data_IF_363115669542
#
_entry.id   IF_363115669542
#
_cell.length_a   1.000
_cell.length_b   1.000
_cell.length_c   1.000
_cell.angle_alpha   90.00
_cell.angle_beta   90.00
_cell.angle_gamma   90.00
#
_symmetry.space_group_name_H-M   'P 1'
#
loop_
_entity.id
_entity.type
_entity.pdbx_description
1 polymer ?
#
# COMPACT_ATOMS: atom_id res chain seq x y z
N UNK A 1 36.27 -23.47 -5.96
CA UNK A 1 34.93 -22.60 -5.38
C UNK A 1 35.05 -23.32 -3.92
N UNK A 2 34.52 -21.89 -3.50
CA UNK A 2 34.75 -21.97 -1.82
C UNK A 2 33.45 -22.42 -1.44
N UNK A 3 33.67 -23.61 -0.27
CA UNK A 3 32.64 -24.49 0.34
C UNK A 3 31.29 -23.94 0.50
N UNK A 4 31.72 -22.81 1.70
CA UNK A 4 30.97 -21.64 1.30
C UNK A 4 29.70 -21.87 0.72
N UNK A 5 29.58 -21.70 -0.36
CA UNK A 5 28.70 -21.65 -1.10
C UNK A 5 27.74 -22.78 -2.00
N UNK A 6 28.12 -23.61 -1.15
CA UNK A 6 27.25 -25.27 -1.77
C UNK A 6 25.80 -25.23 -0.96
N UNK A 7 25.30 -25.61 -1.83
CA UNK A 7 23.72 -25.90 -1.30
C UNK A 7 23.23 -26.71 0.09
N UNK A 8 24.22 -27.43 0.42
CA UNK A 8 24.27 -27.69 1.86
C UNK A 8 24.19 -26.71 2.56
N UNK A 9 25.28 -25.53 2.57
CA UNK A 9 25.56 -24.66 3.86
C UNK A 9 24.81 -23.87 3.43
N UNK A 10 23.59 -23.62 2.56
CA UNK A 10 22.87 -22.47 2.15
C UNK A 10 21.05 -22.97 2.35
N UNK A 11 21.01 -24.32 2.78
CA UNK A 11 20.29 -24.54 3.60
C UNK A 11 20.32 -25.36 4.66
N UNK A 12 21.24 -25.08 5.79
CA UNK A 12 21.03 -24.97 7.02
C UNK A 12 20.89 -23.71 7.68
N UNK A 13 21.46 -22.62 6.74
CA UNK A 13 21.01 -20.92 7.20
C UNK A 13 19.48 -20.81 7.36
N UNK A 14 18.74 -21.46 6.21
CA UNK A 14 17.19 -21.62 6.14
C UNK A 14 16.01 -22.92 7.16
N UNK A 15 17.21 -23.51 8.04
CA UNK A 15 16.11 -24.77 8.63
C UNK A 15 15.75 -24.52 9.36
N UNK A 16 15.84 -23.35 10.40
CA UNK A 16 15.31 -22.87 11.59
C UNK A 16 13.93 -22.33 11.11
N UNK A 17 12.84 -22.63 11.53
CA UNK A 17 11.41 -22.79 11.39
C UNK A 17 11.01 -21.49 11.53
N UNK A 18 10.09 -20.55 11.09
CA UNK A 18 9.53 -18.93 11.33
C UNK A 18 8.46 -19.59 12.41
N UNK A 19 8.83 -18.97 13.22
CA UNK A 19 7.50 -18.72 14.41
C UNK A 19 6.56 -18.06 13.32
N UNK A 20 5.10 -18.80 13.27
CA UNK A 20 4.33 -17.88 12.61
C UNK A 20 3.58 -17.01 13.43
N UNK A 21 3.25 -15.40 12.69
CA UNK A 21 2.73 -14.53 13.70
C UNK A 21 1.58 -14.88 14.21
N UNK A 22 2.23 -14.16 15.67
CA UNK A 22 0.63 -14.39 16.21
C UNK A 22 -0.25 -13.76 15.93
N UNK A 23 -1.58 -14.20 16.72
CA UNK A 23 -2.93 -13.76 16.12
C UNK A 23 -2.71 -12.13 16.61
N UNK A 24 -3.28 -10.82 15.50
CA UNK A 24 -3.00 -9.47 15.86
C UNK A 24 -3.94 -9.25 16.77
N UNK A 25 -4.62 -9.66 17.38
CA UNK A 25 -5.33 -9.08 18.38
C UNK A 25 -4.57 -9.19 20.09
N UNK A 26 -3.64 -10.83 19.83
CA UNK A 26 -2.51 -10.65 20.83
C UNK A 26 -1.28 -9.74 21.25
N UNK A 27 -1.21 -8.49 20.09
CA UNK A 27 -0.35 -7.67 19.84
C UNK A 27 -0.19 -7.15 20.72
N UNK A 28 1.27 -6.45 21.48
CA UNK A 28 1.13 -5.58 22.26
C UNK A 28 0.65 -4.12 21.49
N UNK A 29 0.22 -2.94 22.50
CA UNK A 29 0.01 -1.37 21.65
C UNK A 29 1.58 -0.91 21.01
N UNK A 30 1.39 -0.63 19.78
CA UNK A 30 2.56 0.06 19.60
C UNK A 30 2.98 1.65 20.14
N UNK A 31 4.29 0.91 20.45
CA UNK A 31 4.49 2.24 21.18
C UNK A 31 5.45 3.08 20.59
N UNK A 32 6.12 2.69 19.51
CA UNK A 32 7.10 3.54 18.32
C UNK A 32 6.20 4.55 17.94
N UNK A 33 7.23 5.47 16.98
CA UNK A 33 6.32 6.85 16.54
C UNK A 33 5.80 6.20 15.07
N UNK A 34 4.79 6.87 14.63
CA UNK A 34 3.96 6.57 13.89
C UNK A 34 4.89 7.51 12.21
N UNK A 35 5.20 5.82 12.05
CA UNK A 35 6.20 6.32 10.85
C UNK A 35 5.07 6.55 9.20
N UNK A 36 4.79 7.92 9.56
CA UNK A 36 3.93 8.80 8.03
C UNK A 36 4.50 9.05 7.12
N UNK A 37 4.80 8.52 6.26
CA UNK A 37 5.29 8.77 4.94
C UNK A 37 4.89 10.45 4.70
N UNK A 38 6.51 11.28 4.55
CA UNK A 38 6.24 12.75 4.38
C UNK A 38 5.19 12.99 3.61
N UNK A 39 4.58 14.08 3.52
CA UNK A 39 3.42 14.04 2.17
C UNK A 39 3.73 15.51 1.09
N UNK A 40 4.81 15.82 2.01
CA UNK A 40 5.52 16.52 0.71
C UNK A 40 6.87 15.81 -0.20
N UNK A 41 7.40 14.91 0.24
CA UNK A 41 8.42 14.00 -0.28
C UNK A 41 7.69 12.91 -0.87
N UNK A 42 6.53 12.71 -1.24
CA UNK A 42 5.60 12.13 -1.76
C UNK A 42 5.83 12.36 -3.41
N UNK A 43 6.18 11.45 -3.86
CA UNK A 43 6.88 10.95 -5.64
C UNK A 43 5.08 11.64 -6.22
N UNK A 44 4.90 12.59 -7.07
CA UNK A 44 4.23 12.99 -7.43
C UNK A 44 4.16 12.06 -8.90
N UNK A 45 2.90 12.51 -9.86
CA UNK A 45 2.50 12.12 -11.15
C UNK A 45 3.91 12.50 -11.80
N UNK A 46 4.19 13.92 -11.74
CA UNK A 46 5.34 14.44 -12.58
C UNK A 46 6.54 13.63 -12.74
N UNK A 47 7.07 13.72 -13.85
CA UNK A 47 8.24 12.75 -14.46
C UNK A 47 8.09 11.72 -14.29
N UNK A 48 7.02 10.60 -13.22
CA UNK A 48 7.12 9.47 -13.61
C UNK A 48 7.14 9.37 -14.90
N UNK A 49 8.37 7.67 -15.39
CA UNK A 49 8.26 7.68 -16.50
C UNK A 49 7.06 7.30 -17.12
N UNK A 50 5.97 7.02 -18.33
CA UNK A 50 5.26 6.10 -19.01
C UNK A 50 5.52 4.97 -18.42
N UNK A 51 4.78 3.94 -18.24
CA UNK A 51 4.63 2.81 -17.58
C UNK A 51 5.27 1.93 -19.41
N UNK A 52 6.06 1.04 -19.65
CA UNK A 52 6.56 1.25 -21.56
C UNK A 52 6.13 -0.69 -21.09
N UNK A 53 6.66 -1.34 -19.93
CA UNK A 53 6.48 -2.65 -19.61
C UNK A 53 4.94 -2.95 -20.19
N UNK A 54 5.06 -4.61 -20.89
CA UNK A 54 3.75 -4.81 -21.02
C UNK A 54 3.18 -5.24 -19.88
N UNK A 55 1.66 -5.11 -19.52
CA UNK A 55 1.13 -5.44 -18.32
C UNK A 55 0.80 -7.16 -18.70
N UNK A 56 1.22 -7.94 -17.67
CA UNK A 56 0.54 -9.70 -17.38
C UNK A 56 -0.49 -9.26 -16.83
N UNK A 57 -0.97 -10.78 -16.92
CA UNK A 57 -2.13 -11.47 -15.88
C UNK A 57 -1.86 -10.97 -14.33
N UNK A 58 -0.73 -10.81 -13.87
CA UNK A 58 -0.55 -10.45 -12.47
C UNK A 58 -0.54 -8.80 -12.37
N UNK A 59 -0.60 -8.29 -13.02
CA UNK A 59 -0.50 -6.58 -12.86
C UNK A 59 -2.31 -6.52 -13.79
N UNK A 60 -2.80 -7.26 -13.92
CA UNK A 60 -4.32 -6.93 -14.28
C UNK A 60 -4.89 -7.02 -13.13
N UNK A 61 -5.80 -6.23 -13.17
CA UNK A 61 -6.61 -5.57 -11.92
C UNK A 61 -7.80 -6.79 -11.46
N UNK A 62 -7.81 -7.53 -12.24
CA UNK A 62 -9.15 -8.48 -12.29
C UNK A 62 -8.73 -9.34 -10.70
N UNK A 63 -7.71 -9.68 -10.37
CA UNK A 63 -7.46 -10.22 -8.81
C UNK A 63 -7.69 -9.41 -7.99
N UNK A 64 -7.75 -8.30 -8.18
CA UNK A 64 -7.71 -7.05 -6.37
C UNK A 64 -8.96 -7.30 -6.24
N UNK A 65 -9.34 -7.81 -5.04
CA UNK A 65 -10.55 -8.38 -4.93
C UNK A 65 -11.08 -7.44 -4.46
N UNK A 66 -12.53 -7.43 -3.61
CA UNK A 66 -13.23 -6.38 -3.96
C UNK A 66 -13.01 -4.86 -3.54
N UNK A 67 -13.22 -4.15 -4.40
CA UNK A 67 -13.30 -2.85 -4.49
C UNK A 67 -13.92 -2.20 -3.11
N UNK A 68 -12.81 -1.79 -2.42
CA UNK A 68 -13.67 -0.99 -1.22
C UNK A 68 -13.08 0.54 -1.61
N UNK A 69 -13.71 1.13 -1.07
CA UNK A 69 -13.22 3.03 -0.74
C UNK A 69 -12.51 2.87 0.52
N UNK A 70 -11.60 3.78 -0.34
CA UNK A 70 -10.23 3.67 0.31
C UNK A 70 -10.84 4.85 1.74
N UNK A 71 -11.71 5.57 2.11
CA UNK A 71 -12.22 6.58 3.02
C UNK A 71 -13.12 5.86 4.30
N UNK A 72 -14.20 5.04 3.85
CA UNK A 72 -14.94 4.45 4.59
C UNK A 72 -14.68 2.91 4.75
N UNK A 73 -14.29 2.28 4.29
CA UNK A 73 -13.72 0.45 4.11
C UNK A 73 -14.82 -0.04 3.76
N UNK A 74 -15.93 0.38 2.98
CA UNK A 74 -17.40 -0.27 2.67
C UNK A 74 -17.09 -0.22 0.91
N UNK A 75 -17.77 -1.43 0.42
CA UNK A 75 -17.78 -1.76 -1.04
C UNK A 75 -18.13 -0.97 -1.94
N UNK A 76 -18.34 -1.34 -3.07
CA UNK A 76 -19.33 -0.42 -4.02
C UNK A 76 -19.22 1.22 -4.51
N UNK A 77 -18.39 1.68 -3.91
CA UNK A 77 -18.48 3.00 -4.21
C UNK A 77 -16.37 3.48 -4.59
N UNK A 78 -16.53 4.66 -4.98
CA UNK A 78 -14.67 5.23 -4.86
C UNK A 78 -14.70 6.27 -3.71
N UNK A 79 -13.47 6.39 -3.70
CA UNK A 79 -13.15 7.60 -3.09
C UNK A 79 -14.08 8.55 -2.94
N UNK A 80 -14.06 9.55 -4.24
CA UNK A 80 -14.69 10.43 -4.60
C UNK A 80 -16.11 10.17 -4.63
N UNK A 81 -16.79 9.17 -5.05
CA UNK A 81 -18.68 9.19 -4.50
C UNK A 81 -18.73 8.46 -2.92
N UNK A 82 -17.45 8.59 -2.57
CA UNK A 82 -17.89 8.14 -0.90
C UNK A 82 -18.90 9.51 0.20
N UNK A 83 -19.76 8.66 0.27
CA UNK A 83 -20.67 9.66 1.42
C UNK A 83 -20.51 10.57 2.80
N UNK A 84 -18.87 10.05 2.69
CA UNK A 84 -17.76 10.32 4.14
C UNK A 84 -17.21 11.09 3.60
N UNK A 85 -17.26 11.87 2.48
CA UNK A 85 -15.94 12.50 1.85
C UNK A 85 -16.57 14.35 2.25
N UNK A 86 -15.67 14.73 2.59
CA UNK A 86 -16.20 15.77 3.22
C UNK A 86 -16.11 17.14 1.68
N UNK A 87 -17.20 17.98 1.78
CA UNK A 87 -17.57 18.35 0.58
C UNK A 87 -16.35 19.65 -0.15
N UNK A 88 -16.64 19.31 -1.59
CA UNK A 88 -15.45 20.05 -2.27
C UNK A 88 -14.80 21.50 -1.45
N UNK A 89 -14.19 21.32 -0.66
CA UNK A 89 -13.39 22.81 -0.52
C UNK A 89 -12.75 23.75 -1.74
N UNK A 90 -13.82 24.46 -2.25
CA UNK A 90 -13.05 25.00 -3.46
C UNK A 90 -14.83 25.63 -3.74
N UNK A 91 -15.60 26.83 -2.83
CA UNK A 91 -15.75 27.36 -3.53
C UNK A 91 -15.31 29.10 -2.95
N UNK A 92 -14.03 29.75 -3.78
CA UNK A 92 -13.92 31.05 -3.46
C UNK A 92 -15.21 32.01 -4.12
N UNK A 93 -16.15 32.81 -3.24
CA UNK A 93 -16.93 33.63 -2.92
C UNK A 93 -16.20 34.83 -4.03
N UNK A 94 -15.87 35.28 -5.29
CA UNK A 94 -15.85 36.38 -5.64
C UNK A 94 -17.43 37.10 -6.21
N UNK A 95 -17.35 37.79 -5.03
CA UNK A 95 -19.07 38.69 -5.60
C UNK A 95 -18.02 40.22 -5.88
N UNK A 96 -18.44 40.30 -6.91
CA UNK A 96 -18.35 41.95 -7.36
C UNK A 96 -19.57 42.36 -8.06
N UNK A 97 -20.11 42.88 -7.99
CA UNK A 97 -20.83 43.82 -8.77
C UNK A 97 -21.82 44.74 -7.74
#
# INVERSE_FOLDING_TARGET
MHDVYRMTEVRKVYRFEFVPLGDAETWPAYQGPTLVANPALRRTSKGRPKLTRYLNEMDSRDMCGPWICRLCGRQGHSRSRCPQRAGPSGAGDDGGS
#
